data_IF_146970998194
#
_entry.id   IF_146970998194
#
_cell.length_a   1.000
_cell.length_b   1.000
_cell.length_c   1.000
_cell.angle_alpha   90.00
_cell.angle_beta   90.00
_cell.angle_gamma   90.00
#
_symmetry.space_group_name_H-M   'P 1'
#
loop_
_entity.id
_entity.type
_entity.pdbx_description
1 polymer ?
#
# COMPACT_ATOMS: atom_id res chain seq x y z
N UNK A 1 -3.24 13.02 -3.26
CA UNK A 1 -3.53 11.83 -3.27
C UNK A 1 -4.08 11.55 -4.54
N UNK A 2 -2.71 10.51 -4.97
CA UNK A 2 -3.05 9.42 -6.24
C UNK A 2 -4.10 8.21 -6.15
N UNK A 3 -5.21 8.42 -6.50
CA UNK A 3 -6.33 7.05 -6.76
C UNK A 3 -5.49 6.41 -7.52
N UNK A 4 -5.25 5.06 -6.95
CA UNK A 4 -4.47 3.91 -7.60
C UNK A 4 -5.57 3.84 -9.15
N UNK A 5 -4.84 3.40 -10.38
CA UNK A 5 -5.30 3.03 -11.05
C UNK A 5 -5.89 1.51 -10.76
N UNK A 6 -7.08 0.90 -11.05
CA UNK A 6 -7.35 -0.62 -11.16
C UNK A 6 -8.31 -1.16 -11.92
N UNK A 7 -8.53 -0.34 -13.13
CA UNK A 7 -9.23 -0.76 -14.51
C UNK A 7 -8.05 -1.48 -15.53
N UNK A 8 -6.96 -1.27 -15.77
CA UNK A 8 -6.21 -1.73 -16.26
C UNK A 8 -6.20 -3.57 -16.55
N UNK A 9 -5.99 -3.82 -15.19
CA UNK A 9 -5.75 -5.71 -14.73
C UNK A 9 -7.25 -6.27 -14.96
N UNK A 10 -8.22 -5.40 -14.54
CA UNK A 10 -9.30 -6.38 -14.92
C UNK A 10 -9.78 -5.95 -15.91
N UNK A 11 -9.45 -4.89 -16.86
CA UNK A 11 -9.89 -4.57 -18.39
C UNK A 11 -8.93 -5.92 -19.35
N UNK A 12 -8.02 -6.10 -18.64
CA UNK A 12 -7.03 -7.34 -19.51
C UNK A 12 -7.69 -8.69 -19.18
N UNK A 13 -8.06 -8.65 -17.83
CA UNK A 13 -8.31 -10.24 -17.56
C UNK A 13 -9.98 -10.43 -18.21
N UNK A 14 -10.74 -9.93 -18.42
CA UNK A 14 -11.98 -9.65 -19.21
C UNK A 14 -11.95 -9.67 -20.53
N UNK A 15 -10.59 -9.78 -21.80
CA UNK A 15 -10.43 -9.87 -23.17
C UNK A 15 -9.53 -11.01 -23.47
N UNK A 16 -10.86 -11.78 -23.38
CA UNK A 16 -10.56 -13.06 -23.96
C UNK A 16 -9.88 -13.80 -24.90
N UNK A 17 -9.85 -12.56 -26.03
CA UNK A 17 -8.38 -12.34 -27.32
C UNK A 17 -7.53 -11.40 -27.09
N UNK A 18 -8.05 -10.57 -26.24
CA UNK A 18 -7.09 -8.83 -26.23
C UNK A 18 -6.73 -8.07 -27.29
N UNK A 19 -7.73 -8.44 -27.70
CA UNK A 19 -8.30 -7.53 -29.11
C UNK A 19 -9.61 -6.96 -29.14
N UNK A 20 -10.01 -5.90 -30.12
CA UNK A 20 -11.72 -5.52 -29.82
C UNK A 20 -11.13 -3.87 -30.17
N UNK A 21 -12.01 -3.34 -30.11
CA UNK A 21 -12.51 -2.01 -30.68
C UNK A 21 -11.81 -0.99 -29.47
N UNK A 22 -11.66 0.31 -30.47
CA UNK A 22 -11.15 1.34 -29.67
C UNK A 22 -12.13 1.97 -28.51
N UNK A 23 -13.48 1.82 -28.90
CA UNK A 23 -14.69 1.64 -28.08
C UNK A 23 -14.74 1.10 -27.27
N UNK A 24 -14.58 -0.26 -27.25
CA UNK A 24 -14.64 -1.42 -26.45
C UNK A 24 -13.91 -1.31 -25.28
N UNK A 25 -12.40 -1.28 -25.72
CA UNK A 25 -11.55 -0.36 -24.52
C UNK A 25 -11.56 0.86 -24.22
N UNK A 26 -12.32 1.57 -24.47
CA UNK A 26 -12.41 2.95 -24.00
C UNK A 26 -13.85 2.68 -22.67
N UNK A 27 -14.48 1.98 -23.32
CA UNK A 27 -15.54 1.71 -22.06
C UNK A 27 -15.07 0.64 -20.89
N UNK A 28 -14.35 -0.05 -20.99
CA UNK A 28 -13.65 -1.23 -19.65
C UNK A 28 -12.30 -0.27 -19.59
N UNK A 29 -12.10 0.45 -20.09
CA UNK A 29 -10.52 1.26 -18.58
C UNK A 29 -11.43 2.96 -19.08
N UNK A 30 -12.36 2.85 -18.97
CA UNK A 30 -13.01 4.18 -18.55
C UNK A 30 -11.93 6.00 -18.76
N UNK A 31 -11.76 6.11 -17.57
CA UNK A 31 -11.08 7.35 -17.53
C UNK A 31 -9.75 7.06 -17.45
N UNK A 32 -9.21 5.98 -17.48
CA UNK A 32 -7.79 4.88 -17.83
C UNK A 32 -7.42 5.05 -18.80
N UNK A 33 -8.30 5.02 -19.89
CA UNK A 33 -7.96 4.42 -21.67
C UNK A 33 -6.81 5.65 -21.66
N UNK A 34 -7.00 6.98 -21.95
CA UNK A 34 -5.73 7.53 -22.22
C UNK A 34 -4.20 6.93 -21.86
N UNK A 35 -4.20 6.87 -20.63
CA UNK A 35 -3.04 6.72 -19.98
C UNK A 35 -2.96 5.08 -20.19
N UNK A 36 -3.29 4.23 -20.74
CA UNK A 36 -2.96 2.54 -21.25
C UNK A 36 -3.09 2.47 -22.62
N UNK A 37 -3.42 3.71 -23.92
CA UNK A 37 -3.79 3.74 -24.69
C UNK A 37 -2.32 3.56 -25.61
N UNK A 38 -1.03 3.62 -25.17
CA UNK A 38 0.49 3.08 -25.31
C UNK A 38 0.43 1.25 -25.71
N UNK A 39 -0.45 0.48 -25.17
CA UNK A 39 -0.76 -1.06 -25.05
C UNK A 39 -0.94 -1.22 -25.88
N UNK A 40 -1.89 -0.58 -26.76
CA UNK A 40 -3.16 -0.94 -27.54
C UNK A 40 -2.62 -0.67 -29.30
N UNK A 41 -1.93 -1.40 -29.76
CA UNK A 41 -1.83 -1.57 -31.30
C UNK A 41 -2.29 -1.99 -32.15
N UNK A 42 -2.89 -1.00 -33.55
CA UNK A 42 -3.98 -1.03 -34.14
C UNK A 42 -3.36 -2.27 -35.24
N UNK A 43 -4.20 -3.08 -35.65
CA UNK A 43 -4.01 -4.35 -36.77
C UNK A 43 -4.52 -4.15 -38.00
N UNK A 44 -3.98 -4.63 -38.62
CA UNK A 44 -4.52 -4.80 -40.64
C UNK A 44 -6.47 -5.41 -40.24
N UNK A 45 -6.60 -5.76 -39.14
CA UNK A 45 -8.14 -6.50 -38.95
C UNK A 45 -8.96 -5.76 -39.04
N UNK A 46 -10.11 -5.64 -38.62
CA UNK A 46 -11.35 -5.37 -38.03
C UNK A 46 -12.06 -6.17 -37.11
N UNK A 47 -12.79 -5.61 -36.60
CA UNK A 47 -13.31 -6.45 -35.47
C UNK A 47 -14.66 -7.22 -36.41
N UNK A 48 -15.04 -8.19 -35.68
CA UNK A 48 -16.57 -8.64 -36.33
C UNK A 48 -17.66 -8.09 -35.73
N UNK A 49 -17.14 -7.38 -34.55
CA UNK A 49 -18.71 -6.81 -33.45
C UNK A 49 -18.23 -5.90 -32.71
N UNK A 50 -18.42 -5.25 -32.14
CA UNK A 50 -18.54 -4.14 -30.97
C UNK A 50 -19.80 -3.98 -30.09
N UNK A 51 -18.94 -2.96 -29.31
CA UNK A 51 -20.59 -2.39 -28.07
C UNK A 51 -21.21 -1.02 -28.49
N UNK A 52 -21.90 -0.60 -28.92
CA UNK A 52 -22.64 0.71 -29.46
C UNK A 52 -22.71 1.29 -27.95
N UNK A 53 -22.82 2.75 -28.37
CA UNK A 53 -22.85 3.99 -27.25
C UNK A 53 -24.34 3.92 -27.21
N UNK A 54 -25.37 3.06 -27.72
CA UNK A 54 -26.91 2.98 -28.08
C UNK A 54 -27.09 2.33 -26.29
N UNK A 55 -26.77 2.44 -25.57
CA UNK A 55 -26.81 1.32 -23.75
C UNK A 55 -26.08 -0.23 -24.02
N UNK A 56 -24.99 -0.46 -24.89
CA UNK A 56 -24.09 -1.60 -24.70
C UNK A 56 -24.80 -2.02 -25.98
N UNK A 57 -25.64 -2.15 -26.68
CA UNK A 57 -26.54 -3.03 -28.01
C UNK A 57 -24.67 -3.47 -28.39
N UNK A 58 -24.95 -4.70 -28.73
CA UNK A 58 -23.91 -5.17 -30.08
C UNK A 58 -24.01 -5.25 -31.19
N UNK A 59 -23.49 -4.70 -32.32
CA UNK A 59 -23.47 -4.15 -33.66
C UNK A 59 -21.92 -5.25 -34.10
N UNK A 60 -22.86 -5.86 -35.40
CA UNK A 60 -22.11 -6.47 -35.96
C UNK A 60 -21.41 -5.50 -37.24
N UNK A 61 -19.97 -6.43 -37.56
CA UNK A 61 -19.24 -5.20 -38.76
C UNK A 61 -19.42 -5.72 -39.66
N UNK A 62 -19.84 -5.60 -40.85
CA UNK A 62 -19.59 -6.34 -42.55
C UNK A 62 -18.99 -5.47 -43.41
N UNK A 63 -17.70 -5.80 -44.41
CA UNK A 63 -17.21 -4.75 -44.93
C UNK A 63 -18.03 -5.45 -46.27
N UNK A 64 -18.26 -4.47 -47.20
CA UNK A 64 -18.65 -4.33 -48.68
C UNK A 64 -18.09 -3.26 -49.36
N UNK A 65 -17.72 -3.46 -50.24
CA UNK A 65 -16.98 -2.53 -51.57
C UNK A 65 -15.67 -1.75 -50.63
N UNK A 66 -14.50 -2.31 -49.98
CA UNK A 66 -14.04 -1.34 -48.93
C UNK A 66 -14.22 -0.89 -47.80
N UNK A 67 -15.97 -0.24 -47.74
CA UNK A 67 -16.46 0.27 -46.62
C UNK A 67 -16.96 -0.70 -45.63
N UNK A 68 -17.26 0.09 -44.46
CA UNK A 68 -17.08 -0.52 -43.32
C UNK A 68 -19.25 -0.15 -42.53
N UNK A 69 -19.85 -1.22 -42.66
CA UNK A 69 -20.94 -1.31 -42.44
C UNK A 69 -21.33 -1.72 -40.71
N UNK A 70 -21.99 -1.04 -40.02
CA UNK A 70 -22.08 -1.95 -38.33
C UNK A 70 -24.04 -2.05 -38.57
N UNK A 71 -24.15 -2.83 -38.42
CA UNK A 71 -26.01 -3.62 -38.08
C UNK A 71 -25.84 -3.33 -36.52
N UNK A 72 -27.25 -3.13 -35.92
CA UNK A 72 -27.57 -3.40 -34.76
C UNK A 72 -28.12 -4.82 -34.40
N UNK A 73 -27.42 -5.87 -34.31
CA UNK A 73 -28.55 -7.24 -33.48
C UNK A 73 -29.71 -7.03 -33.22
N UNK A 74 -29.87 -6.09 -32.54
CA UNK A 74 -31.20 -6.21 -31.50
C UNK A 74 -32.09 -5.39 -32.71
N UNK A 75 -31.98 -4.13 -33.18
CA UNK A 75 -32.96 -3.32 -33.94
C UNK A 75 -32.42 -3.34 -35.23
N UNK A 76 -32.24 -3.88 -35.89
CA UNK A 76 -31.62 -4.53 -37.06
C UNK A 76 -31.55 -3.03 -37.79
N UNK A 77 -31.21 -2.20 -36.92
CA UNK A 77 -30.31 -0.47 -38.03
C UNK A 77 -29.04 -0.66 -38.60
N UNK A 78 -28.93 -0.12 -39.56
CA UNK A 78 -27.54 -0.39 -40.17
C UNK A 78 -27.27 1.14 -40.52
N UNK A 79 -26.19 1.24 -40.38
CA UNK A 79 -25.05 2.13 -40.61
C UNK A 79 -23.38 2.20 -41.20
N UNK A 80 -22.88 3.36 -41.70
CA UNK A 80 -21.99 3.40 -42.31
C UNK A 80 -20.72 3.46 -41.33
N UNK A 81 -20.12 3.04 -41.15
CA UNK A 81 -18.77 3.23 -39.75
C UNK A 81 -17.54 3.50 -40.44
N UNK A 82 -16.73 4.89 -39.73
CA UNK A 82 -15.29 4.62 -40.50
C UNK A 82 -14.45 3.55 -40.17
N UNK A 83 -13.93 3.42 -41.12
CA UNK A 83 -12.94 1.81 -40.68
C UNK A 83 -11.53 2.22 -39.41
N UNK A 84 -11.54 3.18 -38.95
CA UNK A 84 -10.83 3.72 -37.42
C UNK A 84 -11.68 3.28 -36.48
N UNK A 85 -13.18 3.42 -36.71
CA UNK A 85 -13.75 2.95 -35.26
C UNK A 85 -13.69 1.18 -35.49
N UNK A 86 -13.81 0.45 -36.32
CA UNK A 86 -13.82 -0.78 -36.25
C UNK A 86 -12.32 -1.54 -36.53
N UNK A 87 -11.41 -1.00 -36.17
CA UNK A 87 -9.99 -1.75 -36.61
C UNK A 87 -9.55 -2.38 -35.06
N UNK A 88 -9.36 -3.38 -35.24
CA UNK A 88 -9.02 -4.21 -34.03
C UNK A 88 -8.06 -3.73 -33.43
N UNK A 89 -7.77 -3.26 -32.58
CA UNK A 89 -6.47 -2.74 -31.17
C UNK A 89 -5.97 -3.88 -30.29
N UNK A 90 -4.82 -4.75 -30.44
CA UNK A 90 -4.17 -5.84 -29.84
C UNK A 90 -3.84 -4.99 -28.50
N UNK A 91 -3.95 -5.63 -27.69
CA UNK A 91 -3.16 -5.29 -26.44
C UNK A 91 -1.42 -5.91 -26.57
N UNK A 92 -0.89 -5.35 -26.43
CA UNK A 92 0.59 -5.80 -26.06
C UNK A 92 1.24 -5.94 -24.94
N UNK A 93 0.76 -7.40 -24.58
CA UNK A 93 1.34 -7.97 -23.27
C UNK A 93 2.88 -8.21 -23.48
N UNK A 94 3.15 -8.38 -24.53
CA UNK A 94 5.19 -8.04 -24.34
C UNK A 94 5.29 -6.86 -23.63
N UNK A 95 4.87 -5.59 -24.33
CA UNK A 95 5.20 -4.38 -23.98
C UNK A 95 5.22 -4.30 -22.74
N UNK A 96 4.54 -4.85 -21.78
CA UNK A 96 3.39 -5.20 -20.38
C UNK A 96 4.54 -6.00 -19.72
N UNK A 97 4.87 -7.10 -20.21
CA UNK A 97 5.58 -7.76 -19.48
C UNK A 97 6.79 -7.70 -19.58
N UNK A 98 7.17 -6.83 -20.29
CA UNK A 98 9.17 -6.07 -20.44
C UNK A 98 8.80 -4.62 -19.08
N UNK A 99 8.04 -4.30 -18.92
CA UNK A 99 7.84 -3.10 -18.08
C UNK A 99 7.92 -4.11 -16.89
N UNK A 100 6.93 -5.18 -16.62
CA UNK A 100 6.96 -5.63 -15.53
C UNK A 100 8.31 -6.42 -14.61
N UNK A 101 9.32 -6.97 -15.98
CA UNK A 101 10.41 -7.43 -15.79
C UNK A 101 11.19 -6.55 -15.04
N UNK A 102 11.52 -5.05 -15.78
CA UNK A 102 12.01 -3.81 -14.92
C UNK A 102 11.51 -3.81 -13.75
N UNK A 103 10.17 -3.55 -13.14
CA UNK A 103 9.85 -2.94 -12.25
C UNK A 103 9.87 -3.73 -11.28
N UNK A 104 9.91 -5.31 -11.11
CA UNK A 104 10.22 -6.22 -10.35
C UNK A 104 11.94 -6.75 -10.30
N UNK A 105 13.14 -6.35 -11.39
CA UNK A 105 13.83 -6.59 -11.21
C UNK A 105 13.93 -8.32 -11.46
N UNK A 106 13.27 -8.43 -12.34
CA UNK A 106 13.25 -10.02 -12.80
C UNK A 106 14.39 -10.13 -14.35
N UNK A 107 15.47 -10.94 -13.80
CA UNK A 107 16.34 -11.14 -15.42
C UNK A 107 15.15 -11.19 -17.03
N UNK A 108 16.09 -10.68 -17.70
CA UNK A 108 15.26 -10.49 -19.19
C UNK A 108 15.25 -12.25 -19.65
N UNK A 109 13.79 -12.60 -19.60
CA UNK A 109 13.74 -14.37 -20.61
C UNK A 109 12.39 -13.95 -21.21
N UNK A 110 12.13 -12.68 -21.69
CA UNK A 110 10.39 -12.56 -22.52
C UNK A 110 10.42 -13.69 -23.56
N UNK A 111 9.10 -14.51 -23.13
CA UNK A 111 8.80 -15.35 -24.54
C UNK A 111 7.47 -15.55 -23.99
N UNK A 112 6.84 -16.16 -24.96
CA UNK A 112 5.23 -16.05 -25.28
C UNK A 112 5.12 -17.74 -25.69
N UNK A 113 4.43 -18.42 -24.64
CA UNK A 113 4.33 -19.33 -24.84
C UNK A 113 2.80 -20.02 -25.47
N UNK A 114 2.86 -20.72 -26.24
CA UNK A 114 1.74 -21.30 -26.79
C UNK A 114 1.40 -20.77 -27.43
N UNK A 115 0.15 -20.35 -28.34
CA UNK A 115 -0.39 -19.93 -29.59
C UNK A 115 -1.38 -18.63 -29.21
N UNK A 116 -1.33 -18.03 -27.66
CA UNK A 116 -2.54 -17.36 -27.47
C UNK A 116 -0.90 -16.24 -26.76
N UNK A 117 -1.21 -15.12 -26.49
CA UNK A 117 -0.68 -13.78 -26.14
C UNK A 117 -1.20 -13.56 -24.32
N UNK A 118 -1.81 -15.16 -23.92
CA UNK A 118 -2.02 -15.24 -22.53
C UNK A 118 -0.82 -15.44 -21.62
N UNK A 119 -0.19 -16.29 -21.84
CA UNK A 119 0.81 -17.08 -21.16
C UNK A 119 2.23 -16.53 -21.82
N UNK A 120 3.10 -15.23 -20.96
CA UNK A 120 4.28 -15.10 -21.26
C UNK A 120 5.07 -14.98 -20.33
N UNK A 121 6.30 -15.95 -20.37
CA UNK A 121 7.41 -16.00 -19.72
C UNK A 121 7.88 -14.63 -19.32
N UNK A 122 7.74 -13.96 -18.09
CA UNK A 122 8.22 -13.05 -17.54
C UNK A 122 9.97 -12.32 -17.87
N UNK A 123 10.34 -14.06 -17.03
CA UNK A 123 11.63 -13.81 -16.67
C UNK A 123 12.24 -14.75 -15.54
N UNK A 124 13.16 -14.78 -14.62
CA UNK A 124 13.81 -15.13 -13.89
C UNK A 124 13.82 -14.51 -12.77
N UNK A 125 12.91 -14.60 -11.21
CA UNK A 125 13.78 -13.89 -10.21
C UNK A 125 15.06 -13.82 -9.79
N UNK A 126 15.76 -12.80 -9.35
CA UNK A 126 16.52 -12.80 -8.43
C UNK A 126 17.23 -14.05 -7.57
N UNK A 127 18.65 -14.19 -7.36
CA UNK A 127 19.07 -15.20 -6.69
C UNK A 127 18.45 -15.50 -5.43
N UNK A 128 18.50 -14.38 -4.88
CA UNK A 128 17.90 -13.75 -3.14
C UNK A 128 16.44 -14.16 -2.70
N UNK A 129 15.67 -14.43 -4.14
CA UNK A 129 14.42 -14.61 -4.53
C UNK A 129 14.52 -16.82 -4.42
N UNK A 130 15.26 -16.98 -4.61
CA UNK A 130 15.38 -18.31 -5.02
C UNK A 130 15.75 -19.08 -6.62
N UNK A 131 15.82 -17.63 -7.66
CA UNK A 131 15.63 -18.09 -8.75
C UNK A 131 15.02 -18.73 -9.90
N UNK A 132 13.71 -18.85 -8.91
CA UNK A 132 12.25 -19.21 -9.88
C UNK A 132 12.01 -18.56 -11.10
N UNK A 133 11.59 -19.18 -12.17
CA UNK A 133 11.32 -18.50 -13.42
C UNK A 133 9.58 -17.82 -12.76
N UNK A 134 8.93 -16.82 -13.38
CA UNK A 134 8.04 -16.51 -13.58
C UNK A 134 7.37 -15.84 -14.80
N UNK A 135 6.27 -15.90 -14.59
CA UNK A 135 4.82 -16.17 -16.30
C UNK A 135 3.63 -15.37 -15.46
N UNK A 136 3.80 -14.50 -16.48
CA UNK A 136 1.97 -13.96 -16.69
C UNK A 136 1.03 -14.78 -17.10
N UNK A 137 0.32 -14.95 -16.32
CA UNK A 137 -0.75 -15.61 -17.59
C UNK A 137 -2.73 -14.23 -17.16
N UNK A 138 -3.04 -14.13 -17.96
CA UNK A 138 -4.22 -12.98 -17.75
C UNK A 138 -5.43 -13.79 -18.37
N UNK A 139 -5.64 -15.30 -18.04
CA UNK A 139 -6.90 -16.18 -18.66
C UNK A 139 -7.64 -15.57 -17.17
N UNK A 140 -9.11 -15.53 -17.27
CA UNK A 140 -10.34 -15.67 -16.68
C UNK A 140 -10.81 -16.87 -16.39
N UNK A 141 -11.09 -17.47 -17.27
CA UNK A 141 -11.74 -18.78 -17.23
C UNK A 141 -10.61 -20.02 -16.69
N UNK A 142 -11.58 -20.72 -15.63
CA UNK A 142 -10.78 -22.03 -14.68
C UNK A 142 -10.41 -22.64 -15.80
N UNK A 143 -10.69 -22.99 -16.82
CA UNK A 143 -10.66 -23.97 -17.87
C UNK A 143 -9.26 -23.81 -18.88
N UNK A 144 -9.03 -22.45 -19.54
CA UNK A 144 -8.12 -21.92 -19.62
C UNK A 144 -6.85 -21.75 -18.92
N UNK A 145 -7.20 -21.26 -17.54
CA UNK A 145 -5.98 -21.19 -16.52
C UNK A 145 -5.22 -22.27 -15.97
N UNK A 146 -6.04 -23.80 -15.60
CA UNK A 146 -5.81 -25.14 -15.97
C UNK A 146 -4.55 -25.50 -17.16
N UNK A 147 -5.41 -25.07 -18.27
CA UNK A 147 -4.61 -25.82 -19.76
C UNK A 147 -3.32 -24.89 -19.32
N UNK A 148 -3.66 -23.35 -18.75
CA UNK A 148 -2.00 -22.83 -18.95
C UNK A 148 -1.31 -23.04 -17.85
N UNK A 149 -1.83 -22.99 -16.80
CA UNK A 149 -0.73 -24.72 -15.48
C UNK A 149 0.23 -25.59 -15.70
N UNK A 150 -0.62 -26.60 -16.74
CA UNK A 150 -0.16 -27.67 -17.51
C UNK A 150 1.16 -26.88 -18.32
N UNK A 151 0.73 -26.17 -19.11
CA UNK A 151 1.95 -25.63 -20.10
C UNK A 151 2.34 -25.03 -19.26
N UNK A 152 2.57 -23.92 -18.45
CA UNK A 152 3.73 -23.28 -17.36
C UNK A 152 4.85 -24.55 -17.00
N UNK A 153 3.55 -25.83 -16.51
CA UNK A 153 4.90 -26.59 -15.79
C UNK A 153 5.40 -27.78 -16.23
N UNK A 154 5.32 -27.83 -17.65
CA UNK A 154 6.13 -28.47 -18.30
C UNK A 154 7.11 -27.76 -18.75
N UNK A 155 7.33 -26.24 -18.98
CA UNK A 155 8.29 -25.73 -19.17
C UNK A 155 9.15 -24.86 -18.63
N UNK A 156 8.76 -24.88 -16.95
CA UNK A 156 9.20 -24.31 -15.78
C UNK A 156 10.10 -25.52 -15.55
N UNK A 157 9.77 -26.86 -15.52
CA UNK A 157 10.49 -28.19 -15.21
C UNK A 157 11.12 -27.80 -13.46
N UNK A 158 9.96 -26.94 -12.86
CA UNK A 158 10.15 -27.01 -11.30
C UNK A 158 9.67 -25.49 -10.73
N UNK A 159 9.41 -25.54 -9.26
CA UNK A 159 8.29 -24.19 -8.78
C UNK A 159 8.64 -23.41 -9.99
N UNK A 160 8.06 -22.26 -9.98
CA UNK A 160 7.57 -21.17 -10.23
C UNK A 160 6.69 -20.03 -9.66
N UNK A 161 6.69 -18.68 -10.42
CA UNK A 161 5.98 -17.84 -9.91
C UNK A 161 4.91 -17.50 -11.01
N UNK A 162 3.40 -17.30 -10.71
CA UNK A 162 2.56 -16.98 -11.61
C UNK A 162 1.79 -15.49 -11.45
N UNK A 163 2.34 -14.52 -12.13
CA UNK A 163 1.39 -13.54 -12.12
C UNK A 163 0.13 -13.44 -12.87
N UNK A 164 -0.90 -12.98 -11.97
CA UNK A 164 -2.21 -12.86 -12.56
C UNK A 164 -2.33 -11.71 -11.74
N UNK A 165 -3.41 -10.86 -13.16
CA UNK A 165 -3.73 -9.23 -13.13
C UNK A 165 -4.41 -9.34 -11.52
N UNK A 166 -5.25 -9.52 -11.24
CA UNK A 166 -6.34 -9.52 -9.67
C UNK A 166 -6.45 -10.89 -8.71
N UNK A 167 -6.01 -12.25 -9.42
CA UNK A 167 -5.96 -13.19 -8.73
C UNK A 167 -7.37 -13.72 -8.70
N UNK A 168 -8.54 -12.97 -9.08
CA UNK A 168 -9.65 -13.18 -8.49
C UNK A 168 -10.45 -14.19 -9.47
N UNK A 169 -9.73 -14.90 -10.44
CA UNK A 169 -10.12 -16.25 -11.27
C UNK A 169 -9.55 -17.40 -10.84
N UNK A 170 -8.61 -17.33 -9.23
CA UNK A 170 -8.10 -18.35 -8.44
C UNK A 170 -9.36 -18.80 -7.19
N UNK A 171 -10.36 -19.84 -8.03
CA UNK A 171 -10.80 -20.52 -7.32
C UNK A 171 -10.55 -21.73 -6.48
N UNK A 172 -10.94 -22.81 -5.81
CA UNK A 172 -10.24 -23.70 -5.10
C UNK A 172 -10.02 -24.76 -6.15
N UNK A 173 -10.78 -24.74 -7.19
CA UNK A 173 -10.18 -25.83 -8.66
C UNK A 173 -8.92 -25.20 -8.83
N UNK A 174 -8.80 -24.07 -9.30
CA UNK A 174 -7.18 -23.59 -9.40
C UNK A 174 -6.25 -23.50 -8.81
N UNK A 175 -6.57 -23.89 -7.50
CA UNK A 175 -5.90 -23.80 -6.37
C UNK A 175 -5.08 -25.26 -5.99
N UNK A 176 -6.08 -26.35 -6.47
CA UNK A 176 -6.03 -27.79 -6.55
C UNK A 176 -4.42 -27.87 -7.55
N UNK A 177 -4.50 -27.02 -8.90
CA UNK A 177 -3.86 -26.92 -9.77
C UNK A 177 -2.41 -26.55 -9.46
N UNK A 178 -2.30 -25.02 -9.33
CA UNK A 178 -1.40 -24.50 -8.64
C UNK A 178 -0.60 -25.51 -7.64
N UNK A 179 -0.90 -25.71 -6.88
CA UNK A 179 -0.33 -27.13 -5.57
C UNK A 179 0.19 -28.03 -6.24
N UNK A 180 -0.36 -28.44 -7.34
CA UNK A 180 0.16 -29.60 -8.32
C UNK A 180 1.58 -29.42 -9.17
N UNK A 181 1.38 -28.36 -9.37
CA UNK A 181 2.13 -27.22 -10.30
C UNK A 181 3.39 -26.79 -9.97
N UNK A 182 3.96 -27.14 -8.19
CA UNK A 182 4.58 -26.14 -7.43
C UNK A 182 4.54 -24.42 -7.92
N UNK A 183 3.53 -24.04 -7.83
CA UNK A 183 2.92 -22.76 -8.76
C UNK A 183 2.79 -21.58 -7.86
N UNK A 184 3.53 -20.36 -7.35
CA UNK A 184 2.82 -19.75 -6.38
C UNK A 184 2.43 -18.55 -7.17
N UNK A 185 1.24 -18.50 -6.77
CA UNK A 185 0.32 -17.52 -7.12
C UNK A 185 0.47 -15.85 -6.58
N UNK A 186 0.95 -14.89 -7.36
CA UNK A 186 0.79 -13.66 -6.97
C UNK A 186 -0.15 -12.53 -7.64
N UNK A 187 -0.70 -11.64 -7.16
CA UNK A 187 -1.82 -10.54 -8.26
C UNK A 187 -0.82 -9.45 -8.57
N UNK A 188 -1.25 -8.81 -9.63
CA UNK A 188 -0.58 -8.17 -10.50
C UNK A 188 -1.08 -6.99 -9.45
N UNK A 189 -2.35 -6.41 -9.10
CA UNK A 189 -3.07 -5.52 -8.65
C UNK A 189 -2.46 -5.32 -6.79
N UNK A 190 -1.55 -6.25 -6.56
CA UNK A 190 -0.93 -6.13 -4.99
C UNK A 190 0.52 -6.08 -5.11
N UNK A 191 1.53 -5.98 -6.53
CA UNK A 191 2.88 -5.92 -6.70
C UNK A 191 2.51 -4.62 -7.70
N UNK A 192 1.85 -3.86 -7.70
CA UNK A 192 2.17 -2.87 -8.92
C UNK A 192 0.92 -1.65 -8.72
N UNK A 193 1.55 -0.43 -8.58
CA UNK A 193 0.96 0.70 -8.88
C UNK A 193 1.20 1.21 -9.80
N UNK A 194 -0.25 2.20 -10.39
CA UNK A 194 -0.09 2.43 -11.35
C UNK A 194 -0.34 3.90 -11.37
N UNK A 195 0.52 4.80 -11.99
CA UNK A 195 0.36 6.01 -11.43
C UNK A 195 -0.93 6.93 -12.31
N UNK A 196 -0.82 8.34 -12.92
CA UNK A 196 -1.84 8.63 -13.22
C UNK A 196 -1.67 8.71 -14.86
N UNK A 197 -0.43 8.61 -15.24
CA UNK A 197 0.51 8.55 -16.86
C UNK A 197 0.18 7.75 -16.76
N UNK A 198 -0.09 6.13 -16.30
CA UNK A 198 -0.01 4.82 -16.88
C UNK A 198 1.43 4.25 -16.37
N UNK A 199 2.33 4.91 -15.99
CA UNK A 199 3.52 4.53 -15.46
C UNK A 199 3.04 3.35 -14.21
N UNK A 200 4.10 1.95 -15.05
CA UNK A 200 3.86 0.99 -13.67
C UNK A 200 4.93 1.22 -12.74
N UNK A 201 4.60 1.38 -11.19
CA UNK A 201 5.85 1.13 -10.48
C UNK A 201 5.19 0.23 -9.29
N UNK A 202 6.61 -0.27 -8.75
CA UNK A 202 6.50 -1.28 -7.81
C UNK A 202 5.43 -0.99 -6.69
N UNK A 203 4.53 -1.73 -6.16
CA UNK A 203 3.78 -1.17 -5.00
C UNK A 203 4.91 -1.24 -3.65
N UNK A 204 4.59 -0.87 -2.38
CA UNK A 204 5.35 -0.58 -1.28
C UNK A 204 5.49 -1.88 -0.62
N UNK A 205 6.50 -2.15 -0.13
CA UNK A 205 6.58 -3.79 0.25
C UNK A 205 6.29 -5.17 -0.78
N UNK A 206 6.09 -4.71 -1.92
CA UNK A 206 6.22 -5.64 -3.24
C UNK A 206 7.35 -6.98 -2.89
N UNK A 207 8.51 -6.45 -2.55
CA UNK A 207 9.52 -7.64 -2.28
C UNK A 207 9.05 -8.27 -0.83
N UNK A 208 8.39 -7.77 0.31
CA UNK A 208 7.63 -8.77 1.36
C UNK A 208 6.55 -9.23 0.79
N UNK A 209 5.99 -9.43 -0.07
CA UNK A 209 4.84 -10.07 -0.75
C UNK A 209 5.57 -10.72 -1.13
N UNK A 210 6.30 -11.07 -2.07
CA UNK A 210 6.97 -11.46 -3.06
C UNK A 210 7.68 -12.95 -2.32
N UNK A 211 8.55 -12.57 -0.66
CA UNK A 211 8.74 -13.47 -0.20
C UNK A 211 8.09 -14.07 0.54
N UNK A 212 7.53 -13.46 0.78
CA UNK A 212 5.85 -14.61 2.00
C UNK A 212 5.17 -15.45 1.06
N UNK A 213 5.06 -14.73 0.05
CA UNK A 213 4.41 -15.97 -0.95
C UNK A 213 5.10 -17.70 -1.30
N UNK A 214 6.51 -17.20 -1.76
CA UNK A 214 7.77 -17.91 -1.83
C UNK A 214 7.85 -18.53 -0.68
N UNK A 215 7.63 -18.56 0.61
CA UNK A 215 8.44 -19.06 2.16
C UNK A 215 9.50 -18.43 2.21
N UNK A 216 10.14 -17.56 1.50
CA UNK A 216 11.39 -17.21 1.88
C UNK A 216 11.72 -16.75 3.20
N UNK A 217 12.19 -17.08 4.26
CA UNK A 217 12.37 -16.68 5.80
C UNK A 217 13.52 -15.52 5.55
N UNK A 218 12.34 -14.29 6.18
CA UNK A 218 13.55 -13.12 6.01
C UNK A 218 14.34 -13.34 7.07
N UNK A 219 15.49 -13.96 6.64
CA UNK A 219 17.13 -14.10 7.62
C UNK A 219 17.44 -12.57 7.51
N UNK A 220 17.77 -12.12 6.18
CA UNK A 220 18.57 -10.94 5.70
C UNK A 220 18.00 -9.45 5.41
N UNK A 221 17.14 -9.34 5.41
CA UNK A 221 16.13 -8.16 5.22
C UNK A 221 16.21 -7.35 6.88
N UNK A 222 16.79 -5.85 6.49
CA UNK A 222 17.22 -5.19 7.95
C UNK A 222 15.60 -4.71 8.15
N UNK A 223 15.47 -5.12 9.21
CA UNK A 223 14.31 -5.16 10.68
C UNK A 223 14.19 -3.90 11.11
N UNK A 224 13.22 -3.16 10.51
CA UNK A 224 12.78 -1.40 10.77
C UNK A 224 11.58 -1.77 12.13
N UNK A 225 11.61 -1.86 13.05
CA UNK A 225 10.69 -1.97 13.98
C UNK A 225 10.33 -1.33 15.28
N UNK A 226 9.51 -0.54 15.31
CA UNK A 226 9.06 -0.08 16.80
C UNK A 226 7.60 0.34 17.34
N UNK A 227 7.18 -0.94 17.64
CA UNK A 227 6.33 -1.92 18.22
C UNK A 227 6.11 -1.75 19.91
N UNK A 228 5.16 -1.36 20.49
CA UNK A 228 4.49 -1.26 21.45
C UNK A 228 4.42 -3.17 21.84
N UNK A 229 4.52 -3.77 22.66
CA UNK A 229 3.98 -5.04 23.79
C UNK A 229 3.81 -4.82 25.38
N UNK A 230 2.76 -4.21 25.54
CA UNK A 230 2.32 -4.49 26.90
C UNK A 230 3.58 -3.35 27.82
N UNK A 231 4.41 -4.31 28.32
CA UNK A 231 5.37 -3.76 29.27
C UNK A 231 7.02 -3.22 28.98
N UNK A 232 7.17 -3.39 27.27
CA UNK A 232 8.30 -2.81 26.51
C UNK A 232 7.96 -2.68 25.02
N UNK A 233 9.25 -2.37 24.66
CA UNK A 233 9.07 -2.27 23.00
C UNK A 233 10.13 -2.98 22.47
N UNK A 234 8.80 -3.70 20.78
CA UNK A 234 10.37 -4.47 19.86
C UNK A 234 10.89 -3.48 18.55
N UNK A 235 12.12 -3.49 19.12
CA UNK A 235 12.78 -2.50 18.59
C UNK A 235 13.79 -2.79 17.44
N UNK A 236 14.13 -3.04 16.43
CA UNK A 236 14.97 -3.01 15.33
C UNK A 236 15.28 -1.83 14.50
N UNK A 237 16.54 -1.70 14.03
CA UNK A 237 17.27 -0.89 12.83
C UNK A 237 18.39 -1.24 12.51
N UNK A 238 17.63 -2.72 11.04
CA UNK A 238 18.76 -3.21 10.02
C UNK A 238 18.96 -4.42 11.00
N UNK A 239 18.43 -4.79 12.01
CA UNK A 239 19.37 -6.18 12.39
C UNK A 239 17.64 -6.98 13.45
N UNK A 240 18.23 -7.81 14.31
CA UNK A 240 17.48 -8.39 14.94
C UNK A 240 16.65 -7.67 15.98
N UNK A 241 15.12 -7.68 16.34
CA UNK A 241 14.25 -7.04 17.27
C UNK A 241 14.88 -7.24 18.63
N UNK A 242 14.63 -6.19 19.52
CA UNK A 242 15.36 -6.40 21.29
C UNK A 242 14.58 -5.75 21.73
N UNK A 243 14.04 -5.93 22.77
CA UNK A 243 12.98 -5.66 23.94
C UNK A 243 14.01 -4.37 24.43
N UNK A 244 13.56 -3.18 24.72
CA UNK A 244 13.42 -2.03 25.28
C UNK A 244 12.50 -1.33 25.86
N UNK A 245 12.78 -1.29 27.35
CA UNK A 245 11.98 -0.62 28.80
C UNK A 245 11.50 0.42 28.06
N UNK A 246 10.17 0.25 28.36
CA UNK A 246 8.79 1.24 27.67
C UNK A 246 9.39 2.63 29.23
N UNK A 247 9.18 3.52 28.32
CA UNK A 247 9.85 5.25 28.87
C UNK A 247 8.62 6.08 28.22
N UNK A 248 8.17 7.11 29.53
CA UNK A 248 7.57 8.34 28.28
C UNK A 248 8.20 9.05 26.96
N UNK A 249 9.15 8.95 26.60
CA UNK A 249 9.90 9.05 25.62
C UNK A 249 9.74 8.28 24.29
N UNK A 250 9.39 6.99 24.45
CA UNK A 250 8.88 5.87 23.80
C UNK A 250 7.71 6.43 22.58
N UNK A 251 6.63 6.36 23.22
CA UNK A 251 5.70 7.18 22.20
C UNK A 251 5.77 8.04 21.84
N UNK A 252 6.17 9.25 22.17
CA UNK A 252 6.80 10.33 21.08
C UNK A 252 7.35 10.05 19.99
N UNK A 253 8.64 9.47 20.59
CA UNK A 253 9.24 8.58 19.35
C UNK A 253 8.36 8.14 18.07
N UNK A 254 7.64 7.02 18.29
CA UNK A 254 6.41 6.10 17.56
C UNK A 254 5.90 7.10 16.80
N UNK A 255 5.51 8.00 17.54
CA UNK A 255 4.28 9.04 16.27
C UNK A 255 5.39 9.88 15.54
N UNK A 256 6.81 10.49 15.83
CA UNK A 256 7.73 10.71 14.72
C UNK A 256 8.05 10.23 13.87
N UNK A 257 8.24 8.98 14.43
CA UNK A 257 8.44 7.48 13.21
C UNK A 257 7.24 7.70 12.13
N UNK A 258 6.09 7.29 12.73
CA UNK A 258 5.24 7.12 11.85
C UNK A 258 4.83 8.18 10.83
N UNK A 259 5.55 9.48 10.85
CA UNK A 259 5.39 10.75 10.61
C UNK A 259 6.51 11.25 10.03
N UNK A 260 7.07 11.00 9.44
CA UNK A 260 8.67 11.19 8.68
C UNK A 260 7.90 12.88 7.50
N UNK A 261 8.90 13.55 8.07
CA UNK A 261 9.50 14.70 7.77
C UNK A 261 8.27 15.76 7.63
N UNK A 262 7.30 15.44 8.54
CA UNK A 262 6.50 16.07 9.13
C UNK A 262 6.53 17.12 10.34
N UNK A 263 6.65 18.31 10.52
CA UNK A 263 6.89 19.24 11.63
C UNK A 263 5.66 19.48 12.58
N UNK A 264 5.77 18.87 13.64
CA UNK A 264 4.60 18.77 15.05
C UNK A 264 5.40 19.76 16.04
N UNK A 265 4.44 20.79 17.00
CA UNK A 265 4.59 21.41 17.76
C UNK A 265 4.63 20.28 19.06
N UNK A 266 5.60 20.63 20.38
CA UNK A 266 5.77 19.53 21.05
C UNK A 266 4.17 19.40 21.87
N UNK A 267 3.47 20.58 21.90
CA UNK A 267 2.00 20.64 22.25
C UNK A 267 1.28 19.30 21.42
N UNK A 268 1.15 19.80 19.84
CA UNK A 268 0.64 18.58 19.64
C UNK A 268 1.41 17.35 19.66
N UNK A 269 2.42 16.90 19.74
CA UNK A 269 2.73 15.61 20.19
C UNK A 269 2.67 15.28 21.49
N UNK A 270 2.59 15.94 22.69
CA UNK A 270 2.07 15.60 23.83
C UNK A 270 0.35 15.17 23.92
N UNK A 271 -0.48 16.22 22.92
CA UNK A 271 -1.84 15.78 22.19
C UNK A 271 -2.28 14.32 21.78
N UNK A 272 -1.16 13.92 20.93
CA UNK A 272 -1.53 12.76 20.12
C UNK A 272 -1.09 11.64 21.29
N UNK A 273 -0.12 11.76 21.83
CA UNK A 273 0.50 10.51 22.58
C UNK A 273 -0.39 10.55 23.95
N UNK A 274 -0.93 11.57 24.18
CA UNK A 274 -1.96 11.48 25.32
C UNK A 274 -3.39 10.71 25.37
N UNK A 275 -3.92 10.88 23.50
CA UNK A 275 -4.75 10.17 23.43
C UNK A 275 -6.10 11.45 23.46
N UNK A 276 -5.63 12.63 23.64
CA UNK A 276 -6.46 14.16 23.41
C UNK A 276 -6.68 14.50 22.14
N UNK A 277 -5.92 14.11 21.26
CA UNK A 277 -6.27 14.87 20.08
C UNK A 277 -7.23 13.37 18.56
N UNK A 278 -7.48 12.68 19.41
CA UNK A 278 -8.45 11.52 19.15
C UNK A 278 -9.62 11.72 19.46
N UNK A 279 -9.60 12.15 20.69
CA UNK A 279 -11.11 12.60 21.56
C UNK A 279 -11.78 13.78 20.74
N UNK A 280 -10.96 14.70 20.40
CA UNK A 280 -11.44 16.16 19.73
C UNK A 280 -11.79 15.37 18.34
N UNK A 281 -11.64 14.50 17.78
CA UNK A 281 -11.57 14.00 16.31
C UNK A 281 -13.13 13.36 16.05
N UNK A 282 -13.34 12.98 17.09
CA UNK A 282 -14.62 12.17 17.45
C UNK A 282 -16.18 12.97 18.00
N UNK A 283 -15.97 14.10 18.46
CA UNK A 283 -17.05 14.94 18.29
C UNK A 283 -17.44 16.08 17.75
N UNK A 284 -18.57 15.90 17.48
CA UNK A 284 -18.86 16.64 15.90
C UNK A 284 -19.31 17.95 16.46
N UNK A 285 -19.80 19.12 15.71
CA UNK A 285 -20.12 20.54 16.00
C UNK A 285 -20.85 20.59 16.53
N UNK A 286 -20.60 21.54 18.00
CA UNK A 286 -21.26 23.24 18.30
C UNK A 286 -20.67 23.45 20.25
N UNK A 287 -20.50 24.63 20.17
CA UNK A 287 -20.65 25.40 21.43
C UNK A 287 -19.50 25.34 21.81
N UNK A 288 -18.44 26.62 22.27
CA UNK A 288 -17.89 27.34 22.99
C UNK A 288 -17.33 26.97 24.71
N UNK A 289 -16.90 25.65 24.99
CA UNK A 289 -16.15 25.82 26.56
C UNK A 289 -15.04 26.21 26.65
N UNK A 290 -15.03 26.95 28.53
CA UNK A 290 -13.83 27.43 28.97
C UNK A 290 -12.55 27.00 28.41
N UNK A 291 -11.41 28.11 28.28
CA UNK A 291 -10.22 27.63 27.95
C UNK A 291 -9.51 26.89 28.92
N UNK A 292 -10.04 27.85 29.97
CA UNK A 292 -9.22 26.91 31.75
C UNK A 292 -9.13 25.52 31.94
N UNK A 293 -10.39 25.05 31.81
CA UNK A 293 -10.66 23.79 32.16
C UNK A 293 -9.98 23.06 31.31
N UNK A 294 -9.54 23.13 30.01
CA UNK A 294 -8.32 22.29 29.29
C UNK A 294 -7.16 22.45 29.73
N UNK A 295 -6.70 23.65 29.90
CA UNK A 295 -5.22 23.91 30.67
C UNK A 295 -4.91 23.24 31.55
N UNK A 296 -5.80 23.26 32.60
CA UNK A 296 -5.74 22.34 33.65
C UNK A 296 -5.78 20.82 33.59
N UNK A 297 -6.69 20.73 32.85
CA UNK A 297 -6.79 18.73 32.54
C UNK A 297 -4.99 18.88 32.04
N UNK A 298 -4.72 19.48 31.04
CA UNK A 298 -3.53 19.47 29.83
C UNK A 298 -2.36 19.38 31.16
N UNK A 299 -2.53 20.06 32.19
CA UNK A 299 -1.27 20.40 32.65
C UNK A 299 -1.53 19.36 34.30
N UNK A 300 -2.48 18.46 34.45
CA UNK A 300 -2.32 17.73 35.06
C UNK A 300 -2.45 16.08 34.52
N UNK A 301 -2.75 15.94 33.33
CA UNK A 301 -2.30 14.85 32.75
C UNK A 301 -0.61 14.96 32.38
N UNK A 302 0.06 15.98 32.15
CA UNK A 302 1.69 16.24 32.39
C UNK A 302 1.88 16.08 33.31
N UNK A 303 1.44 15.64 34.41
CA UNK A 303 1.91 15.70 36.13
C UNK A 303 1.70 14.09 36.25
N UNK A 304 0.34 13.80 36.04
CA UNK A 304 0.14 12.29 35.67
C UNK A 304 0.97 11.34 35.14
N UNK A 305 1.48 11.55 33.64
CA UNK A 305 2.97 11.42 33.10
C UNK A 305 4.44 10.88 33.79
N UNK A 306 4.46 11.92 34.43
CA UNK A 306 5.74 12.93 35.12
C UNK A 306 5.38 11.78 36.48
N UNK A 307 4.77 11.28 37.27
CA UNK A 307 4.10 10.39 38.15
C UNK A 307 4.03 8.91 38.09
N UNK A 308 3.76 8.84 36.58
CA UNK A 308 3.79 7.52 36.36
C UNK A 308 5.16 6.96 35.94
N UNK A 309 6.77 8.00 35.70
CA UNK A 309 7.60 7.58 35.50
C UNK A 309 8.50 7.05 36.99
N UNK A 310 7.96 8.01 37.56
CA UNK A 310 8.32 7.70 39.35
C UNK A 310 8.09 7.12 40.17
N UNK A 311 6.53 6.45 39.88
CA UNK A 311 6.05 5.27 40.48
C UNK A 311 6.79 3.96 39.66
N UNK A 312 6.75 4.19 38.36
CA UNK A 312 7.10 2.94 37.78
C UNK A 312 9.03 2.12 37.95
N UNK A 313 9.55 3.55 38.28
CA UNK A 313 11.04 3.56 39.04
C UNK A 313 11.29 3.48 39.80
N UNK A 314 10.16 3.44 40.88
CA UNK A 314 10.04 2.41 42.50
C UNK A 314 9.43 1.62 42.53
N UNK A 315 8.72 1.25 41.18
CA UNK A 315 7.74 -0.02 41.27
C UNK A 315 6.22 -0.35 42.20
N UNK A 316 6.08 0.83 42.22
CA UNK A 316 4.63 1.35 43.13
C UNK A 316 3.54 1.01 41.93
N UNK A 317 3.39 -0.31 42.09
CA UNK A 317 1.97 -0.23 41.09
C UNK A 317 0.73 -0.09 42.02
N UNK A 318 0.51 0.49 43.17
CA UNK A 318 -0.70 0.92 43.44
C UNK A 318 -0.71 2.33 42.97
N UNK A 319 0.20 3.43 42.93
CA UNK A 319 0.28 4.66 42.26
C UNK A 319 0.20 4.80 40.79
N UNK A 320 0.91 3.57 40.00
CA UNK A 320 0.68 3.26 38.58
C UNK A 320 -0.66 3.29 38.67
N UNK A 321 -1.90 2.31 39.09
CA UNK A 321 -2.84 1.76 38.92
C UNK A 321 -4.02 3.00 39.39
N UNK A 322 -3.51 3.98 40.68
CA UNK A 322 -3.86 5.22 40.57
C UNK A 322 -3.95 6.25 39.96
N UNK A 323 -2.74 6.51 38.96
CA UNK A 323 -2.57 7.60 38.25
C UNK A 323 -3.19 7.17 37.04
N UNK A 324 -3.26 5.98 36.07
CA UNK A 324 -3.65 5.20 35.30
C UNK A 324 -5.52 5.74 35.29
N UNK A 325 -5.95 5.35 36.63
CA UNK A 325 -7.28 5.56 36.38
C UNK A 325 -8.01 7.20 36.37
N UNK A 326 -7.09 8.06 36.89
CA UNK A 326 -7.41 9.65 36.83
C UNK A 326 -6.97 9.99 35.80
N UNK A 327 -5.83 9.43 34.79
CA UNK A 327 -5.90 10.03 33.59
C UNK A 327 -7.02 8.98 32.95
N UNK A 328 -7.33 8.19 32.60
CA UNK A 328 -8.49 7.71 32.01
C UNK A 328 -10.08 8.62 32.59
N UNK A 329 -10.14 9.02 33.94
CA UNK A 329 -11.62 10.00 34.07
C UNK A 329 -11.12 11.24 33.74
N UNK A 330 -9.98 11.74 33.24
CA UNK A 330 -9.52 13.45 32.84
C UNK A 330 -10.25 13.05 31.81
N UNK A 331 -9.70 12.16 30.20
CA UNK A 331 -9.76 12.09 29.15
C UNK A 331 -11.46 11.69 29.21
N UNK A 332 -12.08 11.08 30.02
CA UNK A 332 -13.35 11.04 29.97
C UNK A 332 -14.16 12.45 29.90
N UNK A 333 -13.52 13.06 30.72
CA UNK A 333 -14.25 14.50 31.47
C UNK A 333 -14.13 15.05 29.88
N UNK A 334 -12.47 15.34 29.49
CA UNK A 334 -12.15 16.18 28.23
C UNK A 334 -13.04 15.84 27.15
N UNK A 335 -13.24 14.55 26.93
CA UNK A 335 -14.29 13.76 26.00
C UNK A 335 -15.30 14.55 25.94
N UNK A 336 -16.34 14.43 26.81
CA UNK A 336 -17.42 15.26 27.41
C UNK A 336 -17.58 17.08 27.17
N UNK A 337 -16.56 17.26 27.18
CA UNK A 337 -16.08 19.04 26.91
C UNK A 337 -15.84 19.46 25.89
N UNK A 338 -14.82 18.61 25.36
CA UNK A 338 -14.05 19.54 23.83
C UNK A 338 -15.07 19.12 22.21
N UNK A 339 -16.12 19.71 22.71
CA UNK A 339 -17.22 19.38 21.03
C UNK A 339 -16.31 20.61 20.11
N UNK A 340 -15.33 21.23 20.16
CA UNK A 340 -14.67 21.44 19.30
C UNK A 340 -13.19 22.12 19.73
N UNK A 341 -12.09 22.70 19.41
CA UNK A 341 -10.87 22.79 19.25
C UNK A 341 -10.54 24.04 19.75
N UNK A 342 -9.83 24.52 20.97
CA UNK A 342 -9.06 26.05 20.96
C UNK A 342 -7.45 25.36 20.87
N UNK A 343 -6.92 26.46 20.09
CA UNK A 343 -5.74 26.87 20.33
C UNK A 343 -5.39 27.79 20.54
N UNK A 344 -4.22 27.71 22.02
CA UNK A 344 -3.76 28.40 22.89
C UNK A 344 -2.27 28.83 22.96
N UNK A 345 -1.99 30.19 22.18
CA UNK A 345 -0.76 30.30 22.19
C UNK A 345 -0.42 31.76 23.69
N UNK A 346 0.62 30.60 24.48
CA UNK A 346 1.62 31.25 25.26
C UNK A 346 3.00 30.67 25.23
N UNK A 347 3.87 31.55 24.59
CA UNK A 347 5.47 30.98 24.14
C UNK A 347 6.19 30.58 25.27
N UNK A 348 5.66 31.08 26.64
CA UNK A 348 6.29 30.45 27.82
C UNK A 348 5.99 28.46 27.84
N UNK A 349 4.55 28.41 27.64
CA UNK A 349 4.32 26.87 28.00
C UNK A 349 4.85 26.41 26.86
N UNK A 350 4.88 26.64 25.59
CA UNK A 350 5.37 25.95 24.15
C UNK A 350 6.87 25.55 24.22
N UNK A 351 7.55 26.40 25.16
CA UNK A 351 8.79 26.12 25.34
C UNK A 351 8.59 25.64 26.71
N UNK A 352 7.87 25.16 27.57
CA UNK A 352 8.24 24.30 28.64
C UNK A 352 7.40 23.04 27.87
N UNK A 353 6.82 22.78 26.82
CA UNK A 353 6.12 21.96 26.47
C UNK A 353 7.64 21.37 25.61
N UNK A 354 7.67 22.35 24.90
CA UNK A 354 9.69 21.45 24.50
C UNK A 354 10.84 20.98 25.21
N UNK A 355 10.83 21.29 26.14
CA UNK A 355 11.78 21.01 27.03
C UNK A 355 11.58 19.63 27.81
N UNK A 356 9.82 19.50 28.13
CA UNK A 356 9.86 18.33 28.68
C UNK A 356 9.55 17.46 27.50
N UNK A 357 9.23 17.25 26.37
CA UNK A 357 9.36 16.50 25.10
C UNK A 357 10.75 16.35 24.92
N UNK A 358 11.56 16.90 24.68
CA UNK A 358 13.29 16.79 24.24
C UNK A 358 13.71 16.10 25.77
N UNK A 359 13.73 16.38 26.72
CA UNK A 359 14.13 15.41 27.32
C UNK A 359 13.37 14.08 27.47
N UNK A 360 12.46 13.92 27.63
CA UNK A 360 11.70 12.60 27.54
C UNK A 360 12.63 11.91 26.42
N UNK A 361 12.51 12.42 25.41
CA UNK A 361 12.97 11.56 23.82
C UNK A 361 14.64 11.47 24.10
N UNK A 362 15.00 12.47 24.59
CA UNK A 362 16.65 11.79 24.66
C UNK A 362 16.79 10.86 25.89
N UNK A 363 15.79 10.80 26.84
CA UNK A 363 15.71 9.46 27.62
C UNK A 363 15.41 7.99 27.03
N UNK A 364 14.48 8.52 26.61
CA UNK A 364 14.27 7.20 25.49
C UNK A 364 15.27 6.84 24.58
N UNK A 365 15.96 7.63 23.97
CA UNK A 365 17.31 7.30 23.05
C UNK A 365 18.24 6.75 23.37
N UNK A 366 18.49 7.00 24.93
CA UNK A 366 19.77 6.12 26.19
C UNK A 366 18.98 5.07 26.40
N UNK A 367 17.80 4.50 26.42
CA UNK A 367 17.22 3.19 26.69
C UNK A 367 17.52 2.56 25.62
N UNK A 368 17.50 3.16 24.23
CA UNK A 368 17.49 2.42 23.00
C UNK A 368 18.78 2.25 22.68
N UNK A 369 19.51 3.01 22.94
CA UNK A 369 21.12 2.94 23.24
C UNK A 369 21.85 1.39 23.38
N UNK A 370 21.24 1.22 24.61
CA UNK A 370 21.77 0.19 25.51
C UNK A 370 21.51 -0.85 24.91
N UNK A 371 20.60 -1.06 23.92
CA UNK A 371 19.97 -2.45 23.03
C UNK A 371 20.12 -2.49 21.39
N UNK A 372 20.27 -1.05 20.94
CA UNK A 372 20.04 -0.82 19.64
C UNK A 372 21.00 0.46 19.22
N UNK A 373 22.46 0.54 19.40
CA UNK A 373 22.76 1.97 19.43
C UNK A 373 23.06 2.21 17.89
N UNK A 374 22.81 1.86 17.01
CA UNK A 374 22.40 2.32 15.61
C UNK A 374 21.16 2.70 15.54
N UNK A 375 19.86 2.84 15.98
CA UNK A 375 18.77 3.29 16.05
C UNK A 375 19.31 4.48 16.70
N UNK A 376 19.95 4.42 18.11
CA UNK A 376 20.15 5.61 18.67
C UNK A 376 20.96 6.56 18.25
N UNK A 377 22.06 6.42 17.01
CA UNK A 377 22.81 7.39 15.96
C UNK A 377 22.20 7.93 15.38
N UNK A 378 20.71 6.72 14.63
CA UNK A 378 20.04 7.45 13.66
C UNK A 378 18.62 8.55 14.04
N UNK A 379 18.56 8.14 15.23
CA UNK A 379 17.26 9.11 15.65
C UNK A 379 17.76 10.26 16.72
N UNK A 380 19.64 10.25 17.22
CA UNK A 380 20.33 11.45 17.21
C UNK A 380 20.21 12.31 16.33
N UNK A 381 20.84 11.58 14.78
CA UNK A 381 21.17 12.77 13.56
C UNK A 381 19.61 13.26 12.76
N UNK A 382 18.76 12.49 13.04
CA UNK A 382 17.46 12.42 12.37
C UNK A 382 16.29 13.14 12.91
N UNK A 383 16.13 13.23 14.03
CA UNK A 383 15.41 13.70 15.14
C UNK A 383 15.79 14.94 15.67
N UNK A 384 14.73 16.16 15.09
CA UNK A 384 15.01 17.46 16.35
C UNK A 384 13.76 17.34 17.02
N UNK A 385 14.11 18.04 18.22
CA UNK A 385 13.42 18.55 19.13
C UNK A 385 13.85 19.96 19.71
N UNK A 386 12.34 20.49 20.66
CA UNK A 386 12.57 21.64 21.12
C UNK A 386 10.56 22.15 21.14
N UNK A 387 10.42 23.55 20.49
CA UNK A 387 9.15 24.00 20.52
C UNK A 387 8.54 23.00 19.22
N UNK A 388 9.31 22.88 17.74
CA UNK A 388 9.33 22.10 17.12
C UNK A 388 9.71 20.86 17.04
N UNK A 389 9.20 19.62 16.60
CA UNK A 389 9.72 18.33 16.94
C UNK A 389 9.40 17.85 15.36
N UNK A 390 10.38 17.43 15.00
CA UNK A 390 10.58 16.53 13.51
C UNK A 390 11.24 15.18 13.25
N UNK A 391 11.04 14.06 12.63
CA UNK A 391 11.49 12.85 12.18
C UNK A 391 11.73 13.13 10.45
N UNK A 392 13.16 13.48 10.30
CA UNK A 392 13.69 13.58 9.14
C UNK A 392 14.78 13.12 8.56
N UNK A 393 14.63 11.95 8.17
CA UNK A 393 15.81 10.59 7.85
C UNK A 393 16.28 10.99 6.22
N UNK A 394 17.50 10.40 6.51
CA UNK A 394 18.32 11.09 4.97
C UNK A 394 17.66 9.90 4.09
N UNK A 395 17.17 9.08 4.25
CA UNK A 395 16.77 7.95 3.29
C UNK A 395 15.04 7.21 3.83
N UNK A 396 14.22 7.00 3.25
CA UNK A 396 13.03 6.64 3.73
C UNK A 396 13.11 5.45 4.40
N UNK A 397 12.76 4.84 5.38
CA UNK A 397 12.84 4.07 6.44
C UNK A 397 11.42 3.39 6.76
N UNK A 398 11.25 2.20 6.27
CA UNK A 398 9.78 1.67 6.33
C UNK A 398 9.75 0.69 7.76
N UNK A 399 9.27 1.69 8.85
CA UNK A 399 8.66 1.16 10.08
C UNK A 399 7.72 0.35 9.88
N UNK A 400 7.92 -1.14 11.15
CA UNK A 400 6.81 -1.85 11.89
C UNK A 400 6.24 -1.59 13.07
N UNK A 401 5.03 -0.68 13.01
CA UNK A 401 4.62 -0.27 14.34
C UNK A 401 3.43 -1.20 15.13
#
# INVERSE_FOLDING_TARGET
MSKSMTRLWRCIEESVTLHGAEGDWRRRLGTEFESFRRFLNPTDRIVARFQGDDGGASWRVEVFDGRCFARNEQTLENREIPRSQVTSLKFDVHLLTRELAAVLSVGDSVEVLGLTHHVVRVGVLPASLGSRPVYLCTHTWTADLVAALDQIGRHASGPFVLLHPTGRAIDSHVRSWLSKADAHVIALDQLIHVTGDGELLAAPRFDHLIRQTLGIQNTNLPVYRFRKDDDFWWVAFGGTPRPVKDSSGMPYIASLLSRPSVGMTAMQLESVVSGIHEAVRTGGRGKKVDDQSLRESHSRLKQIASGLDAAKDDQDFSAMTRLETERDEILAQVRKDTGLSGAIHDDSDAKRAGDSVARAIRRAIKEIEKKVPELADHLRSDVTVGIDCMYSPKQPVDWEF
#
